data_IF_088592030162
#
_entry.id   IF_088592030162
#
_cell.length_a   1.000
_cell.length_b   1.000
_cell.length_c   1.000
_cell.angle_alpha   90.00
_cell.angle_beta   90.00
_cell.angle_gamma   90.00
#
_symmetry.space_group_name_H-M   'P 1'
#
loop_
_entity.id
_entity.type
_entity.pdbx_description
1 polymer ?
#
# COMPACT_ATOMS: atom_id res chain seq x y z
N UNK A 1 -38.31 4.64 -15.09
CA UNK A 1 -37.88 6.23 -14.33
C UNK A 1 -36.72 6.20 -14.09
N UNK A 2 -36.27 7.02 -15.07
CA UNK A 2 -34.88 7.82 -14.85
C UNK A 2 -34.72 8.51 -14.25
N UNK A 3 -34.65 8.68 -12.56
CA UNK A 3 -34.04 9.55 -11.61
C UNK A 3 -32.82 10.21 -11.95
N UNK A 4 -33.29 11.35 -12.60
CA UNK A 4 -32.46 12.29 -12.75
C UNK A 4 -31.70 12.97 -11.43
N UNK A 5 -30.57 12.68 -11.19
CA UNK A 5 -30.16 13.49 -10.04
C UNK A 5 -29.96 14.57 -10.38
N UNK A 6 -30.36 15.18 -8.82
CA UNK A 6 -30.03 16.84 -9.33
C UNK A 6 -28.48 17.22 -8.74
N UNK A 7 -28.69 18.41 -9.28
CA UNK A 7 -26.66 18.69 -9.62
C UNK A 7 -26.08 18.94 -8.16
N UNK A 8 -26.75 19.13 -7.07
CA UNK A 8 -26.32 19.07 -5.56
C UNK A 8 -26.64 17.50 -5.05
N UNK A 9 -26.94 16.51 -5.50
CA UNK A 9 -26.26 14.80 -5.79
C UNK A 9 -25.24 14.86 -6.15
N UNK A 10 -25.54 15.02 -7.57
CA UNK A 10 -23.82 14.95 -8.02
C UNK A 10 -22.68 15.26 -7.51
N UNK A 11 -22.72 16.95 -7.27
CA UNK A 11 -21.97 17.66 -6.51
C UNK A 11 -21.50 16.47 -5.21
N UNK A 12 -22.62 16.65 -4.65
CA UNK A 12 -21.80 15.85 -3.00
C UNK A 12 -21.40 14.02 -3.35
N UNK A 13 -22.06 13.52 -4.40
CA UNK A 13 -21.36 12.52 -4.57
C UNK A 13 -20.18 12.07 -5.52
N UNK A 14 -19.15 12.81 -5.78
CA UNK A 14 -18.20 13.45 -6.51
C UNK A 14 -17.00 13.50 -5.39
N UNK A 15 -17.77 14.69 -4.37
CA UNK A 15 -16.78 15.32 -3.21
C UNK A 15 -16.55 14.24 -2.70
N UNK A 16 -17.59 13.08 -2.19
CA UNK A 16 -17.41 11.78 -1.03
C UNK A 16 -16.57 10.75 -1.81
N UNK A 17 -16.72 10.83 -3.23
CA UNK A 17 -15.97 9.62 -4.00
C UNK A 17 -14.42 10.47 -3.67
N UNK A 18 -14.10 11.43 -4.24
CA UNK A 18 -12.97 12.19 -4.45
C UNK A 18 -12.06 11.71 -3.02
N UNK A 19 -12.89 12.34 -1.49
CA UNK A 19 -12.40 11.87 -0.82
C UNK A 19 -11.83 10.64 -0.02
N UNK A 20 -13.02 9.71 -0.71
CA UNK A 20 -12.39 8.31 -0.55
C UNK A 20 -11.02 7.93 -1.37
N UNK A 21 -10.83 8.15 -2.62
CA UNK A 21 -10.21 7.89 -3.25
C UNK A 21 -8.54 8.29 -2.73
N UNK A 22 -8.81 9.69 -2.36
CA UNK A 22 -7.45 10.30 -1.61
C UNK A 22 -7.16 9.36 -0.38
N UNK A 23 -8.20 8.91 0.43
CA UNK A 23 -7.46 8.27 1.57
C UNK A 23 -6.83 6.85 1.25
N UNK A 24 -7.77 6.18 0.47
CA UNK A 24 -6.87 5.01 -0.24
C UNK A 24 -6.06 4.94 -0.88
N UNK A 25 -5.43 6.27 -1.22
CA UNK A 25 -4.26 6.53 -2.20
C UNK A 25 -3.10 7.02 -1.33
N UNK A 26 -3.51 7.40 0.31
CA UNK A 26 -2.56 7.81 0.62
C UNK A 26 -1.56 6.79 1.41
N UNK A 27 -1.93 5.54 1.69
CA UNK A 27 -1.22 4.60 2.35
C UNK A 27 -0.13 4.07 1.18
N UNK A 28 -0.98 3.72 -0.47
CA UNK A 28 0.32 2.98 -1.45
C UNK A 28 1.28 4.51 -0.98
N UNK A 29 0.88 5.36 -1.23
CA UNK A 29 1.90 6.87 -1.36
C UNK A 29 2.58 6.38 -0.43
N UNK A 30 2.49 6.43 1.18
CA UNK A 30 3.43 6.09 2.36
C UNK A 30 4.52 5.04 1.83
N UNK A 31 3.97 3.78 1.39
CA UNK A 31 4.58 2.43 1.17
C UNK A 31 5.67 2.94 0.51
N UNK A 32 5.41 3.63 -0.89
CA UNK A 32 6.77 3.89 -2.19
C UNK A 32 8.01 4.27 -1.54
N UNK A 33 8.10 5.26 -0.90
CA UNK A 33 9.30 5.65 -0.30
C UNK A 33 9.73 4.17 0.80
N UNK A 34 8.93 3.77 1.36
CA UNK A 34 9.68 2.59 1.82
C UNK A 34 10.36 1.48 1.23
N UNK A 35 9.42 1.60 0.16
CA UNK A 35 9.65 0.38 -0.94
C UNK A 35 11.25 0.92 -1.78
N UNK A 36 11.78 1.99 -1.58
CA UNK A 36 12.86 2.57 -2.33
C UNK A 36 13.76 3.17 -1.44
N UNK A 37 13.80 3.39 -0.40
CA UNK A 37 14.45 3.56 0.15
C UNK A 37 14.80 3.33 1.26
N UNK A 38 13.98 2.51 2.41
CA UNK A 38 14.16 1.82 3.29
C UNK A 38 14.37 0.39 2.85
N UNK A 39 13.89 -0.32 1.77
CA UNK A 39 14.06 -1.54 2.10
C UNK A 39 15.33 -2.16 1.22
N UNK A 40 15.78 -1.40 0.14
CA UNK A 40 16.80 -1.60 -0.19
C UNK A 40 18.17 -2.18 0.51
N UNK A 41 18.70 -0.69 1.32
CA UNK A 41 19.94 -0.73 1.93
C UNK A 41 19.69 -1.55 2.98
N UNK A 42 18.70 -2.16 3.64
CA UNK A 42 18.79 -3.40 4.64
C UNK A 42 18.88 -4.85 3.97
N UNK A 43 18.43 -4.41 2.59
CA UNK A 43 18.64 -5.79 1.38
C UNK A 43 19.86 -5.93 1.19
N UNK A 44 20.43 -5.32 1.28
CA UNK A 44 22.26 -4.90 0.57
C UNK A 44 22.68 -5.40 1.92
N UNK A 45 22.44 -4.43 3.30
CA UNK A 45 23.40 -5.12 4.70
C UNK A 45 23.14 -6.47 4.89
N UNK A 46 22.16 -6.55 4.62
CA UNK A 46 21.62 -8.11 4.87
C UNK A 46 22.24 -9.51 4.49
N UNK A 47 22.88 -9.24 3.47
CA UNK A 47 23.99 -9.55 2.04
C UNK A 47 24.70 -9.72 2.61
N UNK A 48 25.38 -8.60 2.71
CA UNK A 48 26.82 -7.92 2.78
C UNK A 48 27.49 -9.24 4.54
N UNK A 49 26.39 -9.36 5.52
CA UNK A 49 26.69 -9.57 6.68
C UNK A 49 26.70 -10.99 6.84
N UNK A 50 26.02 -11.57 5.69
CA UNK A 50 25.67 -13.76 5.36
C UNK A 50 24.86 -13.37 6.32
N UNK A 51 23.26 -13.17 6.26
CA UNK A 51 22.43 -12.84 7.27
C UNK A 51 21.23 -14.03 6.75
N UNK A 52 21.18 -15.12 7.17
CA UNK A 52 20.19 -15.73 6.00
C UNK A 52 18.80 -15.17 6.94
N UNK A 53 17.62 -14.76 6.32
CA UNK A 53 16.27 -13.88 6.67
C UNK A 53 15.27 -15.02 5.95
N UNK A 54 13.97 -14.50 6.74
CA UNK A 54 13.22 -15.08 6.64
C UNK A 54 12.28 -14.96 5.15
N UNK A 55 11.65 -16.28 4.38
CA UNK A 55 11.06 -16.45 3.72
C UNK A 55 10.29 -14.81 3.20
N UNK A 56 9.39 -14.01 4.01
CA UNK A 56 9.10 -12.97 4.34
C UNK A 56 9.55 -11.90 4.18
N UNK A 57 10.69 -11.70 4.35
CA UNK A 57 12.22 -10.60 4.21
C UNK A 57 12.65 -10.70 2.83
N UNK A 58 12.36 -11.95 2.60
CA UNK A 58 13.43 -12.28 0.38
C UNK A 58 11.66 -11.82 0.19
N UNK A 59 10.52 -11.91 0.34
CA UNK A 59 9.51 -11.28 -0.28
C UNK A 59 9.30 -9.78 -0.54
N UNK A 60 10.05 -9.37 0.45
CA UNK A 60 9.80 -8.07 0.67
C UNK A 60 10.65 -7.19 0.08
N UNK A 61 11.95 -7.94 0.03
CA UNK A 61 13.39 -7.46 -0.63
C UNK A 61 13.05 -7.44 -2.15
N UNK A 62 12.55 -8.49 -2.70
CA UNK A 62 12.31 -8.90 -4.34
C UNK A 62 11.24 -8.11 -4.68
N UNK A 63 9.83 -7.84 -3.69
CA UNK A 63 9.13 -6.80 -4.33
C UNK A 63 9.77 -5.35 -4.04
N UNK A 64 9.99 -5.24 -3.46
CA UNK A 64 11.26 -3.52 -3.54
C UNK A 64 12.15 -3.86 -4.39
N UNK A 65 12.83 -4.55 -4.65
CA UNK A 65 13.60 -4.92 -6.22
C UNK A 65 13.00 -4.58 -7.51
N UNK A 66 12.11 -5.36 -7.50
CA UNK A 66 10.76 -5.30 -8.81
C UNK A 66 10.42 -3.87 -8.76
N UNK A 67 9.86 -3.44 -7.63
CA UNK A 67 9.20 -1.67 -7.48
C UNK A 67 10.51 -0.30 -8.38
N UNK A 68 11.45 -1.16 -7.87
CA UNK A 68 12.78 -0.04 -8.14
C UNK A 68 13.03 -0.42 -9.42
N UNK A 69 12.86 -1.17 -9.97
CA UNK A 69 13.68 -1.98 -11.26
C UNK A 69 12.41 -1.53 -12.48
N UNK A 70 11.00 -1.36 -11.87
CA UNK A 70 9.97 -1.35 -12.99
C UNK A 70 8.96 -0.14 -12.23
N UNK A 71 9.28 0.73 -11.64
CA UNK A 71 8.93 1.79 -11.10
C UNK A 71 7.26 2.42 -11.74
N UNK A 72 7.69 2.44 -13.16
CA UNK A 72 7.06 3.32 -14.25
C UNK A 72 5.61 1.72 -14.27
N UNK A 73 5.81 0.63 -14.09
CA UNK A 73 4.88 -0.17 -13.73
C UNK A 73 4.10 -0.07 -13.10
N UNK A 74 4.69 -0.02 -11.75
CA UNK A 74 4.02 0.29 -10.50
C UNK A 74 2.77 1.61 -10.46
N UNK A 75 3.54 2.76 -10.87
CA UNK A 75 2.79 4.02 -10.82
C UNK A 75 1.33 3.73 -11.81
N UNK A 76 1.30 2.82 -13.12
CA UNK A 76 0.43 2.42 -13.95
C UNK A 76 -0.21 1.27 -13.62
N UNK A 77 0.00 0.35 -12.69
CA UNK A 77 -0.80 -0.65 -12.18
C UNK A 77 -1.73 0.31 -10.95
N UNK A 78 -0.92 1.32 -10.27
CA UNK A 78 -1.80 2.06 -9.13
C UNK A 78 -2.44 3.08 -9.89
N UNK A 79 -2.47 3.85 -10.75
CA UNK A 79 -3.41 4.54 -11.60
C UNK A 79 -4.13 3.24 -12.43
N UNK A 80 -4.70 2.63 -12.32
CA UNK A 80 -5.29 2.01 -13.03
C UNK A 80 -6.19 1.33 -11.56
N UNK A 81 -5.88 0.56 -10.14
CA UNK A 81 -6.71 0.45 -9.36
C UNK A 81 -7.12 1.11 -8.91
N UNK A 82 -6.86 2.78 -8.84
CA UNK A 82 -7.36 3.88 -8.44
C UNK A 82 -8.56 4.49 -9.35
N UNK A 83 -8.26 4.02 -10.31
CA UNK A 83 -9.45 4.13 -11.32
C UNK A 83 -10.53 3.05 -10.98
N UNK A 84 -10.03 2.37 -11.09
CA UNK A 84 -11.49 1.17 -10.38
C UNK A 84 -12.24 1.43 -9.15
N UNK A 85 -11.17 1.72 -8.20
CA UNK A 85 -11.73 2.06 -7.06
C UNK A 85 -12.69 3.32 -7.09
N UNK A 86 -11.92 4.26 -7.81
CA UNK A 86 -13.09 5.24 -8.15
C UNK A 86 -14.45 5.32 -8.62
N UNK A 87 -14.05 3.89 -9.91
CA UNK A 87 -15.48 3.88 -10.89
C UNK A 87 -16.55 3.09 -9.86
N UNK A 88 -15.95 2.02 -8.58
CA UNK A 88 -16.59 1.58 -7.25
C UNK A 88 -17.45 2.35 -6.32
N UNK A 89 -16.67 2.80 -6.32
CA UNK A 89 -16.77 4.09 -5.09
C UNK A 89 -18.17 5.31 -5.61
N UNK A 90 -18.09 5.43 -6.55
CA UNK A 90 -19.28 6.32 -7.97
C UNK A 90 -20.21 5.55 -7.95
N UNK A 91 -20.05 4.52 -8.14
CA UNK A 91 -21.08 3.35 -8.47
C UNK A 91 -21.86 2.84 -7.46
N UNK A 92 -21.37 2.66 -5.88
CA UNK A 92 -21.92 2.14 -4.94
C UNK A 92 -22.56 3.69 -4.52
N UNK A 93 -21.81 4.51 -4.28
CA UNK A 93 -22.47 6.14 -4.17
C UNK A 93 -24.00 6.29 -4.77
N UNK A 94 -23.71 6.46 -6.34
CA UNK A 94 -24.77 6.28 -7.25
C UNK A 94 -25.80 5.71 -6.90
N UNK A 95 -25.94 4.55 -6.11
CA UNK A 95 -26.92 3.48 -6.07
C UNK A 95 -27.46 3.73 -4.46
N UNK A 96 -26.63 5.03 -3.84
CA UNK A 96 -27.39 5.17 -2.63
C UNK A 96 -26.96 3.78 -1.57
N UNK A 97 -25.62 2.89 -1.97
CA UNK A 97 -25.93 1.88 -1.26
C UNK A 97 -24.59 1.97 -0.15
N UNK A 98 -25.45 2.77 0.88
CA UNK A 98 -23.62 3.05 1.81
C UNK A 98 -23.18 2.32 2.43
N UNK A 99 -23.83 1.05 3.23
CA UNK A 99 -23.64 -0.02 4.21
C UNK A 99 -22.31 -0.21 2.87
N UNK A 100 -22.48 -0.71 1.96
CA UNK A 100 -21.66 -1.47 1.21
C UNK A 100 -20.14 -0.66 0.34
N UNK A 101 -20.59 0.31 0.43
CA UNK A 101 -19.68 1.73 0.18
C UNK A 101 -18.78 1.73 1.19
N UNK A 102 -19.26 1.83 2.70
CA UNK A 102 -18.12 1.39 3.59
C UNK A 102 -17.75 0.24 3.85
N UNK A 103 -18.09 -0.63 3.93
CA UNK A 103 -17.59 -1.95 3.33
C UNK A 103 -16.55 -2.00 2.38
N UNK A 104 -16.61 -1.82 1.00
CA UNK A 104 -15.45 -1.73 0.70
C UNK A 104 -14.45 -0.73 0.72
N UNK A 105 -14.52 0.43 1.38
CA UNK A 105 -13.40 1.46 1.72
C UNK A 105 -12.99 0.54 3.11
N UNK A 106 -13.54 0.12 4.08
CA UNK A 106 -13.03 -0.84 4.92
C UNK A 106 -12.04 -1.78 4.93
N UNK A 107 -12.61 -2.72 3.63
CA UNK A 107 -11.74 -3.55 2.87
C UNK A 107 -10.25 -3.13 2.10
N UNK A 108 -10.59 -2.18 1.77
CA UNK A 108 -9.03 -1.42 1.01
C UNK A 108 -8.52 -0.74 1.95
N UNK A 109 -8.31 0.03 3.09
CA UNK A 109 -8.05 0.58 3.93
C UNK A 109 -7.70 -0.93 5.52
N UNK A 110 -8.01 -2.30 5.67
CA UNK A 110 -7.69 -3.43 6.21
C UNK A 110 -6.37 -3.98 5.12
N UNK A 111 -6.98 -4.10 4.34
CA UNK A 111 -5.74 -4.84 3.26
C UNK A 111 -4.17 -3.43 2.95
N UNK A 112 -4.70 -2.35 2.89
CA UNK A 112 -3.02 -1.95 2.72
C UNK A 112 -2.68 -1.90 4.45
N UNK A 113 -3.22 -1.36 5.30
CA UNK A 113 -2.97 -1.82 6.85
C UNK A 113 -2.04 -3.08 6.94
N UNK A 114 -2.58 -4.34 6.28
CA UNK A 114 -2.09 -5.89 6.22
C UNK A 114 -0.80 -5.29 5.80
N UNK A 115 -0.92 -4.95 4.31
CA UNK A 115 0.19 -4.74 3.71
C UNK A 115 1.69 -3.71 4.32
N UNK A 116 1.22 -2.88 4.96
CA UNK A 116 1.91 -1.84 5.45
C UNK A 116 2.46 -2.49 6.89
N UNK A 117 2.04 -3.15 7.46
CA UNK A 117 2.02 -4.05 8.95
C UNK A 117 3.10 -5.21 8.66
N UNK A 118 3.05 -5.43 7.51
CA UNK A 118 4.15 -6.81 6.85
C UNK A 118 5.44 -6.22 6.53
N UNK A 119 5.44 -5.02 6.30
CA UNK A 119 6.53 -4.36 5.20
C UNK A 119 7.70 -3.90 6.60
N UNK A 120 6.79 -3.31 7.92
CA UNK A 120 7.53 -2.63 9.12
C UNK A 120 7.63 -4.10 9.97
N UNK A 121 7.35 -4.94 10.18
CA UNK A 121 7.83 -6.17 10.63
C UNK A 121 8.68 -7.08 10.08
N UNK A 122 8.79 -6.94 8.82
CA UNK A 122 9.65 -7.48 8.13
C UNK A 122 11.37 -6.69 7.97
N UNK A 123 11.14 -5.40 8.54
CA UNK A 123 12.06 -4.37 9.11
C UNK A 123 12.68 -4.83 10.28
N UNK A 124 11.87 -4.37 10.90
CA UNK A 124 11.86 -5.24 12.75
C UNK A 124 12.47 -6.78 12.51
N UNK A 125 12.17 -7.25 12.12
CA UNK A 125 12.83 -9.03 11.66
C UNK A 125 14.37 -9.08 11.23
N UNK A 126 14.38 -8.03 10.27
CA UNK A 126 15.99 -7.61 9.46
C UNK A 126 16.79 -7.33 9.96
N UNK A 127 16.19 -5.96 11.14
CA UNK A 127 16.93 -5.67 12.37
C UNK A 127 17.37 -6.45 13.63
N UNK A 128 16.38 -6.75 13.87
CA UNK A 128 16.64 -7.77 15.16
C UNK A 128 17.54 -8.98 14.80
N UNK A 129 17.85 -9.26 13.47
CA UNK A 129 18.92 -10.44 12.78
C UNK A 129 19.86 -9.75 12.91
N UNK A 130 20.20 -8.62 12.12
CA UNK A 130 21.68 -7.70 11.64
C UNK A 130 22.13 -7.63 13.40
N UNK A 131 21.19 -7.44 14.58
CA UNK A 131 21.85 -7.13 15.53
C UNK A 131 22.01 -7.51 16.56
N UNK A 132 21.89 -9.28 16.09
CA UNK A 132 22.73 -10.41 16.84
C UNK A 132 23.56 -11.14 16.00
N UNK A 133 24.46 -10.23 15.00
CA UNK A 133 25.45 -10.62 14.63
C UNK A 133 26.71 -10.35 15.64
N UNK A 134 27.65 -11.38 16.17
CA UNK A 134 28.35 -11.25 17.37
C UNK A 134 29.47 -10.20 16.97
N UNK A 135 29.80 -10.24 15.72
CA UNK A 135 31.11 -9.34 15.48
C UNK A 135 30.63 -8.11 14.94
N UNK A 136 29.36 -7.42 15.11
CA UNK A 136 28.79 -6.24 15.05
C UNK A 136 28.66 -4.87 16.43
N UNK A 137 28.53 -6.32 17.52
CA UNK A 137 28.82 -5.23 19.01
C UNK A 137 30.15 -6.30 19.84
N UNK A 138 31.17 -5.29 19.85
CA UNK A 138 31.85 -6.01 20.64
C UNK A 138 31.38 -5.32 22.20
N UNK A 139 30.93 -6.57 23.18
CA UNK A 139 30.66 -5.93 24.58
C UNK A 139 31.87 -5.11 24.89
#
# INVERSE_FOLDING_TARGET
MENGLSKADVNRIRKSTILTVITHLLLPLTLFPFAFVMVPPFAEKSRELGVEVSKLTVLVFNLSSFICRYWYLYILILGFAVTIDAVICFSLFRFKKKIVARLWSGLVILIEAVFAGLCVLTLLLSLRRMSNVPWLCPI
#
